data_IF_176494858335
#
_entry.id   IF_176494858335
#
_cell.length_a   1.000
_cell.length_b   1.000
_cell.length_c   1.000
_cell.angle_alpha   90.00
_cell.angle_beta   90.00
_cell.angle_gamma   90.00
#
_symmetry.space_group_name_H-M   'P 1'
#
loop_
_entity.id
_entity.type
_entity.pdbx_description
1 polymer ?
#
# COMPACT_ATOMS: atom_id res chain seq x y z
N UNK A 1 5.32 -34.45 32.55
CA UNK A 1 5.17 -34.13 31.14
C UNK A 1 5.85 -33.19 30.30
N UNK A 2 7.23 -33.80 29.71
CA UNK A 2 8.43 -32.96 28.79
C UNK A 2 8.87 -33.36 27.92
N UNK A 3 8.80 -34.52 28.03
CA UNK A 3 10.25 -35.68 26.90
C UNK A 3 9.11 -35.43 25.70
N UNK A 4 8.07 -36.25 25.90
CA UNK A 4 7.61 -36.35 25.05
C UNK A 4 7.00 -35.38 24.16
N UNK A 5 6.62 -33.94 24.82
CA UNK A 5 5.87 -32.54 24.47
C UNK A 5 7.45 -32.01 23.77
N UNK A 6 8.56 -32.02 24.07
CA UNK A 6 10.17 -31.63 23.51
C UNK A 6 10.24 -32.36 22.52
N UNK A 7 9.92 -33.37 22.30
CA UNK A 7 10.10 -34.35 21.04
C UNK A 7 9.25 -34.16 19.95
N UNK A 8 8.12 -34.07 20.10
CA UNK A 8 6.74 -33.78 19.50
C UNK A 8 7.25 -31.93 18.47
N UNK A 9 7.61 -31.03 19.30
CA UNK A 9 7.77 -29.96 19.39
C UNK A 9 9.27 -29.78 18.12
N UNK A 10 10.03 -30.87 18.62
CA UNK A 10 11.76 -30.60 17.48
C UNK A 10 10.98 -31.47 16.21
N UNK A 11 10.23 -32.54 16.35
CA UNK A 11 10.12 -33.69 15.36
C UNK A 11 9.30 -32.41 14.15
N UNK A 12 8.12 -31.66 14.87
CA UNK A 12 7.28 -30.49 13.81
C UNK A 12 8.08 -29.40 13.52
N UNK A 13 9.38 -29.00 14.08
CA UNK A 13 10.11 -27.83 13.80
C UNK A 13 10.99 -28.61 12.31
N UNK A 14 11.33 -29.83 12.63
CA UNK A 14 12.17 -30.41 11.60
C UNK A 14 11.62 -30.94 10.09
N UNK A 15 10.01 -31.24 10.30
CA UNK A 15 9.31 -31.75 9.58
C UNK A 15 8.31 -30.08 8.55
N UNK A 16 8.44 -29.17 8.99
CA UNK A 16 8.24 -28.20 8.50
C UNK A 16 8.98 -27.58 7.19
N UNK A 17 7.85 -27.33 6.15
CA UNK A 17 8.63 -27.14 4.83
C UNK A 17 9.36 -25.67 4.61
N UNK A 18 10.98 -26.15 4.56
CA UNK A 18 11.83 -25.29 4.37
C UNK A 18 11.96 -24.54 3.42
N UNK A 19 11.67 -25.13 2.08
CA UNK A 19 11.82 -25.08 0.46
C UNK A 19 10.93 -25.53 -0.13
N UNK A 20 10.02 -25.46 0.45
CA UNK A 20 8.37 -25.17 -0.46
C UNK A 20 8.22 -23.60 -1.14
N UNK A 21 8.35 -23.55 -2.71
CA UNK A 21 8.04 -22.03 -2.84
C UNK A 21 6.47 -22.55 -3.60
N UNK A 22 5.74 -21.56 -2.89
CA UNK A 22 4.39 -21.09 -3.34
C UNK A 22 4.19 -20.01 -4.65
N UNK A 23 4.06 -19.80 -5.71
CA UNK A 23 3.82 -18.87 -6.61
C UNK A 23 3.22 -17.86 -5.80
N UNK A 24 2.99 -16.76 -5.64
CA UNK A 24 2.27 -15.75 -5.02
C UNK A 24 2.53 -15.44 -3.52
N UNK A 25 2.73 -16.41 -3.28
CA UNK A 25 3.80 -16.06 -1.43
C UNK A 25 5.64 -15.53 -1.45
N UNK A 26 5.69 -14.86 -0.52
CA UNK A 26 6.35 -15.05 -0.39
C UNK A 26 7.38 -15.93 0.37
N UNK A 27 8.87 -16.24 -0.41
CA UNK A 27 9.17 -17.33 0.83
C UNK A 27 9.48 -17.86 2.03
N UNK A 28 10.01 -18.58 2.85
CA UNK A 28 10.19 -19.00 4.05
C UNK A 28 10.94 -17.95 4.49
N UNK A 29 11.61 -17.18 5.63
CA UNK A 29 12.76 -16.55 5.96
C UNK A 29 13.27 -15.31 4.93
N UNK A 30 12.29 -14.64 3.98
CA UNK A 30 12.31 -13.38 3.35
C UNK A 30 11.43 -12.26 3.91
N UNK A 31 12.20 -11.35 3.20
CA UNK A 31 11.50 -10.34 4.02
C UNK A 31 9.49 -10.42 3.98
N UNK A 32 9.07 -11.07 3.02
CA UNK A 32 7.79 -11.45 2.79
C UNK A 32 7.08 -12.88 3.38
N UNK A 33 7.76 -13.28 4.10
CA UNK A 33 7.67 -14.47 4.98
C UNK A 33 6.09 -15.10 4.96
N UNK A 34 5.14 -15.93 5.26
CA UNK A 34 3.88 -15.60 4.81
C UNK A 34 3.13 -14.85 4.52
N UNK A 35 3.67 -13.66 3.22
CA UNK A 35 2.45 -12.71 3.03
C UNK A 35 2.38 -13.22 1.26
N UNK A 36 1.16 -13.16 1.15
CA UNK A 36 0.41 -13.48 0.06
C UNK A 36 0.57 -12.14 -0.83
N UNK A 37 0.88 -12.08 -2.02
CA UNK A 37 1.18 -11.15 -2.71
C UNK A 37 -0.22 -10.36 -3.47
N UNK A 38 -0.58 -11.67 -4.15
CA UNK A 38 -2.36 -11.02 -4.53
C UNK A 38 -2.87 -10.07 -3.58
N UNK A 39 -3.30 -10.86 -2.36
CA UNK A 39 -3.72 -10.17 -1.19
C UNK A 39 -3.45 -8.83 -0.55
N UNK A 40 -2.34 -9.09 -0.36
CA UNK A 40 -1.37 -7.62 0.50
C UNK A 40 -1.45 -6.79 -0.33
N UNK A 41 -1.37 -6.29 -1.67
CA UNK A 41 -1.19 -5.58 -2.87
C UNK A 41 -3.12 -5.31 -3.22
N UNK A 42 -4.10 -5.86 -3.21
CA UNK A 42 -5.72 -5.50 -2.96
C UNK A 42 -6.02 -4.83 -1.36
N UNK A 43 -5.61 -5.35 -0.22
CA UNK A 43 -5.82 -4.69 0.93
C UNK A 43 -5.03 -3.46 0.85
N UNK A 44 -4.10 -2.70 0.23
CA UNK A 44 -3.58 -1.40 0.10
C UNK A 44 -4.46 -0.42 -0.45
N UNK A 45 -5.71 -0.86 -1.34
CA UNK A 45 -6.89 0.40 -1.89
C UNK A 45 -7.58 0.59 -0.65
N UNK A 46 -8.23 -0.25 -0.01
CA UNK A 46 -9.00 0.86 1.11
C UNK A 46 -8.42 1.46 1.89
N UNK A 47 -6.81 1.30 2.22
CA UNK A 47 -5.76 1.98 2.96
C UNK A 47 -5.45 3.77 2.02
N UNK A 48 -5.13 3.70 0.82
CA UNK A 48 -5.04 4.59 0.07
C UNK A 48 -5.97 5.59 0.37
N UNK A 49 -7.53 4.86 -0.38
CA UNK A 49 -8.70 5.22 0.01
C UNK A 49 -9.39 6.27 0.69
N UNK A 50 -9.20 5.71 1.87
CA UNK A 50 -9.20 6.23 3.60
C UNK A 50 -7.99 7.48 3.33
N UNK A 51 -6.85 7.93 3.29
CA UNK A 51 -5.85 8.59 3.27
C UNK A 51 -6.82 9.87 2.63
N UNK A 52 -6.74 9.26 0.94
CA UNK A 52 -7.38 10.17 -0.40
C UNK A 52 -8.85 11.59 0.65
N UNK A 53 -9.81 10.27 1.42
CA UNK A 53 -10.82 10.79 1.73
C UNK A 53 -10.38 12.06 3.19
N UNK A 54 -9.24 12.08 3.51
CA UNK A 54 -8.77 12.76 4.82
C UNK A 54 -8.27 14.06 3.75
N UNK A 55 -7.47 14.21 2.46
CA UNK A 55 -7.12 15.52 1.82
C UNK A 55 -8.28 15.99 1.38
N UNK A 56 -9.64 15.33 0.29
CA UNK A 56 -10.12 15.66 -0.28
C UNK A 56 -11.16 14.45 0.32
N UNK A 57 -11.65 15.66 1.21
CA UNK A 57 -13.47 15.03 1.81
C UNK A 57 -14.56 14.93 0.66
N UNK A 58 -14.85 15.29 -0.75
CA UNK A 58 -15.21 15.32 -1.42
C UNK A 58 -15.03 14.14 -2.85
N UNK A 59 -14.09 13.20 -2.08
CA UNK A 59 -13.63 12.56 -3.22
C UNK A 59 -14.53 11.38 -3.39
N UNK A 60 -14.99 10.70 -4.68
CA UNK A 60 -15.88 9.67 -4.63
C UNK A 60 -16.02 8.48 -4.00
N UNK A 61 -16.93 7.84 -3.40
CA UNK A 61 -16.81 6.55 -3.19
C UNK A 61 -15.94 5.28 -4.19
N UNK A 62 -15.46 4.54 -3.44
CA UNK A 62 -14.50 3.69 -4.19
C UNK A 62 -15.70 2.54 -4.46
N UNK A 63 -15.67 2.46 -6.42
CA UNK A 63 -16.24 1.17 -7.04
C UNK A 63 -15.59 -0.21 -6.89
N UNK A 64 -16.26 -1.13 -6.78
CA UNK A 64 -15.67 -2.25 -6.94
C UNK A 64 -15.36 -2.34 -8.85
N UNK A 65 -14.05 -3.18 -9.07
CA UNK A 65 -13.53 -2.84 -10.50
C UNK A 65 -13.26 -1.64 -10.97
N UNK A 66 -13.26 -0.64 -10.33
CA UNK A 66 -12.58 0.90 -11.33
C UNK A 66 -11.36 0.83 -11.29
N UNK A 67 -10.62 1.21 -12.41
CA UNK A 67 -9.15 1.44 -12.28
C UNK A 67 -8.87 2.03 -11.34
N UNK A 68 -7.71 1.88 -10.82
CA UNK A 68 -6.94 2.77 -9.52
C UNK A 68 -6.62 4.29 -10.58
N UNK A 69 -6.17 4.26 -11.27
CA UNK A 69 -5.88 5.70 -12.35
C UNK A 69 -7.01 6.60 -12.23
N UNK A 70 -8.16 5.56 -12.30
CA UNK A 70 -9.31 6.71 -12.70
C UNK A 70 -9.54 6.84 -11.76
N UNK A 71 -10.24 5.96 -10.71
CA UNK A 71 -10.69 6.52 -9.26
C UNK A 71 -9.49 7.67 -8.59
N UNK A 72 -8.13 7.39 -8.55
CA UNK A 72 -7.78 8.19 -7.90
C UNK A 72 -7.27 9.73 -8.79
N UNK A 73 -7.71 9.92 -9.91
CA UNK A 73 -7.44 10.85 -11.13
C UNK A 73 -7.30 12.26 -10.03
N UNK A 74 -7.97 12.51 -9.40
CA UNK A 74 -7.89 13.79 -8.73
C UNK A 74 -6.36 13.86 -8.04
N UNK A 75 -5.72 13.13 -7.24
CA UNK A 75 -4.73 13.19 -6.65
C UNK A 75 -3.41 12.91 -7.58
N UNK A 76 -3.50 13.01 -9.12
CA UNK A 76 -2.62 13.46 -10.30
C UNK A 76 -1.99 14.01 -10.16
N UNK A 77 -2.47 15.01 -9.69
CA UNK A 77 -1.07 16.69 -9.48
C UNK A 77 -0.88 16.64 -8.36
N UNK A 78 -0.98 15.67 -7.79
CA UNK A 78 0.27 15.90 -6.47
C UNK A 78 1.24 14.66 -6.46
N UNK A 79 1.32 14.17 -7.50
CA UNK A 79 2.38 12.86 -7.60
C UNK A 79 3.03 13.02 -8.65
N UNK A 80 4.46 13.55 -8.53
CA UNK A 80 5.18 13.66 -9.32
C UNK A 80 5.00 12.83 -10.49
N UNK A 81 6.12 12.97 -11.28
CA UNK A 81 6.47 12.17 -13.01
C UNK A 81 7.82 11.78 -13.03
N UNK A 82 7.58 10.53 -13.62
CA UNK A 82 9.22 10.55 -13.87
C UNK A 82 9.45 10.84 -15.64
N UNK A 83 10.60 10.41 -16.10
CA UNK A 83 11.06 10.75 -17.51
C UNK A 83 10.41 10.07 -18.25
N UNK A 84 9.00 9.46 -18.18
CA UNK A 84 8.33 8.70 -18.94
C UNK A 84 6.98 9.27 -18.85
N UNK A 85 7.04 10.28 -18.36
CA UNK A 85 5.51 10.81 -17.55
C UNK A 85 4.84 10.36 -16.59
N UNK A 86 5.38 9.30 -16.24
CA UNK A 86 4.61 8.30 -15.25
C UNK A 86 4.67 8.40 -14.49
N UNK A 87 3.52 8.44 -13.27
CA UNK A 87 3.09 8.27 -11.67
C UNK A 87 3.40 7.53 -10.92
N UNK A 88 3.14 7.47 -9.87
CA UNK A 88 3.61 6.09 -8.76
C UNK A 88 1.82 5.32 -9.08
N UNK A 89 0.93 6.28 -9.28
CA UNK A 89 -0.21 5.81 -9.56
C UNK A 89 -0.19 4.98 -10.56
N UNK A 90 0.59 4.99 -12.11
CA UNK A 90 0.24 4.10 -13.02
C UNK A 90 0.82 2.84 -12.79
N UNK A 91 1.89 3.17 -12.08
CA UNK A 91 2.90 1.91 -11.72
C UNK A 91 2.01 1.07 -10.89
N UNK A 92 1.33 1.86 -9.61
CA UNK A 92 0.39 1.35 -8.93
C UNK A 92 -0.80 0.44 -9.45
N UNK A 93 -1.81 1.30 -10.48
CA UNK A 93 -3.04 0.54 -11.06
C UNK A 93 -2.19 -0.52 -11.90
N UNK A 94 -1.18 -0.78 -12.56
CA UNK A 94 -0.75 -1.82 -13.22
C UNK A 94 -0.34 -2.93 -12.22
N UNK A 95 -0.01 -3.13 -11.49
CA UNK A 95 0.08 -3.69 -10.24
C UNK A 95 -1.55 -4.54 -9.77
N UNK A 96 -2.39 -3.41 -9.39
CA UNK A 96 -3.33 -4.06 -9.15
C UNK A 96 -4.04 -4.62 -9.91
N UNK A 97 -4.18 -4.05 -11.71
CA UNK A 97 -4.88 -5.12 -12.54
C UNK A 97 -3.79 -6.38 -12.94
N UNK A 98 -2.93 -6.53 -12.34
CA UNK A 98 -2.25 -8.20 -12.17
C UNK A 98 -2.61 -8.75 -11.59
N UNK A 99 -3.16 -8.12 -10.43
CA UNK A 99 -3.64 -8.60 -9.12
C UNK A 99 -5.08 -9.07 -9.13
N UNK A 100 -5.78 -8.27 -9.30
CA UNK A 100 -7.38 -8.48 -10.08
C UNK A 100 -7.74 -9.67 -11.25
N UNK A 101 -6.76 -9.77 -12.41
CA UNK A 101 -7.69 -9.82 -13.75
C UNK A 101 -6.37 -11.19 -14.20
N UNK A 102 -5.31 -11.17 -13.46
CA UNK A 102 -4.32 -11.80 -14.13
C UNK A 102 -4.56 -13.27 -13.18
N UNK A 103 -4.31 -14.01 -14.66
CA UNK A 103 -4.83 -15.67 -13.79
C UNK A 103 -3.70 -16.12 -13.62
N UNK A 104 -2.17 -15.50 -13.74
CA UNK A 104 -0.82 -15.82 -12.87
C UNK A 104 -0.84 -15.08 -11.14
N UNK A 105 -0.33 -16.03 -10.42
CA UNK A 105 0.13 -15.16 -9.40
C UNK A 105 1.40 -13.92 -9.49
N UNK A 106 1.04 -13.10 -8.87
CA UNK A 106 2.06 -11.62 -9.08
C UNK A 106 3.46 -12.74 -8.80
N UNK A 107 4.36 -11.92 -9.53
CA UNK A 107 6.09 -12.28 -8.76
C UNK A 107 6.19 -11.36 -7.40
N UNK A 108 7.35 -11.81 -7.36
CA UNK A 108 7.77 -11.01 -5.99
C UNK A 108 8.26 -9.57 -5.94
N UNK A 109 8.91 -9.86 -7.51
CA UNK A 109 9.24 -7.95 -7.88
C UNK A 109 8.00 -7.48 -7.91
N UNK A 110 7.30 -7.88 -8.90
CA UNK A 110 5.92 -6.81 -9.53
C UNK A 110 5.14 -6.60 -8.16
N UNK A 111 4.87 -7.65 -6.74
CA UNK A 111 4.48 -7.22 -5.63
C UNK A 111 5.29 -6.35 -5.24
N UNK A 112 6.69 -6.25 -4.77
CA UNK A 112 7.42 -5.25 -4.74
C UNK A 112 7.56 -4.20 -4.78
N UNK A 113 7.36 -3.73 -6.66
CA UNK A 113 7.19 -2.34 -7.23
C UNK A 113 5.55 -2.06 -6.97
N UNK A 114 4.57 -3.24 -7.18
CA UNK A 114 3.50 -2.72 -6.67
C UNK A 114 3.33 -2.02 -4.77
N UNK A 115 4.05 -2.38 -4.15
CA UNK A 115 3.63 -2.24 -2.40
C UNK A 115 4.82 -0.73 -2.99
N UNK A 116 5.73 -0.83 -3.16
CA UNK A 116 6.71 0.46 -3.25
C UNK A 116 5.75 1.84 -3.47
N UNK A 117 4.92 1.71 -4.45
CA UNK A 117 4.50 2.80 -5.13
C UNK A 117 2.94 3.12 -4.72
N UNK A 118 2.90 1.83 -3.77
CA UNK A 118 1.13 2.12 -2.57
C UNK A 118 2.21 2.99 -1.54
N UNK A 119 3.23 2.69 -1.27
CA UNK A 119 3.71 3.48 0.10
C UNK A 119 4.25 4.65 -0.38
N UNK A 120 4.62 5.39 -1.38
CA UNK A 120 4.77 6.21 -1.79
C UNK A 120 3.79 7.13 -2.00
N UNK A 121 2.69 6.85 -2.60
CA UNK A 121 1.07 7.27 -2.44
C UNK A 121 0.83 7.75 -1.24
N UNK A 122 0.81 6.85 -0.39
CA UNK A 122 0.29 7.18 1.22
C UNK A 122 1.50 8.11 1.51
N UNK A 123 2.70 8.54 1.89
CA UNK A 123 3.67 9.13 2.22
C UNK A 123 3.44 10.60 1.41
N UNK A 124 2.73 10.84 0.23
CA UNK A 124 2.69 12.20 -0.12
C UNK A 124 1.36 12.58 0.53
N UNK A 125 0.34 11.86 0.47
CA UNK A 125 -1.15 11.97 1.32
C UNK A 125 -1.03 12.53 2.56
N UNK A 126 -0.07 12.07 2.98
CA UNK A 126 0.47 12.24 4.74
C UNK A 126 0.85 13.89 4.54
N UNK A 127 1.99 13.75 3.80
CA UNK A 127 2.47 15.10 3.70
C UNK A 127 1.42 16.11 3.55
N UNK A 128 0.93 15.81 2.65
CA UNK A 128 -0.07 17.21 2.12
C UNK A 128 -0.84 16.98 3.03
N UNK A 129 -1.36 16.23 4.26
CA UNK A 129 -2.54 16.08 4.61
C UNK A 129 -1.38 17.02 6.44
N UNK A 130 -0.54 16.73 6.74
CA UNK A 130 0.46 17.30 7.07
C UNK A 130 0.26 19.12 7.41
N UNK A 131 0.68 19.59 6.20
CA UNK A 131 1.00 20.95 5.57
C UNK A 131 -0.04 21.20 5.69
N UNK A 132 -2.02 20.72 5.41
CA UNK A 132 -2.95 21.59 5.60
C UNK A 132 -3.29 21.91 7.09
N UNK A 133 -2.51 20.81 7.64
CA UNK A 133 -2.77 21.24 9.38
C UNK A 133 -2.10 22.25 9.70
N UNK A 134 -0.63 22.77 9.10
CA UNK A 134 0.25 23.42 9.74
C UNK A 134 -0.14 24.75 9.51
N UNK A 135 -0.57 24.90 7.77
CA UNK A 135 -1.22 25.77 6.99
C UNK A 135 -2.40 26.63 8.11
N UNK A 136 -3.31 25.57 8.69
CA UNK A 136 -4.46 26.41 9.33
C UNK A 136 -3.90 26.48 10.59
N UNK A 137 -3.14 26.24 11.45
CA UNK A 137 -2.32 26.79 12.64
C UNK A 137 -1.86 27.75 12.54
N UNK A 138 -1.05 28.41 11.50
CA UNK A 138 -0.24 29.66 11.47
C UNK A 138 -1.38 31.00 10.78
N UNK A 139 -2.71 30.64 10.21
CA UNK A 139 -3.93 31.57 9.72
C UNK A 139 -4.32 31.88 11.38
N UNK A 140 -4.86 31.40 12.33
CA UNK A 140 -5.56 32.18 13.33
C UNK A 140 -4.44 32.11 14.19
N UNK A 141 -3.14 32.53 14.15
CA UNK A 141 -2.35 33.41 15.07
C UNK A 141 -2.01 34.89 14.30
N UNK A 142 -2.08 34.72 12.88
CA UNK A 142 -2.02 36.16 12.68
C UNK A 142 -3.13 37.03 12.13
N UNK A 143 -4.12 36.94 12.95
CA UNK A 143 -5.60 37.62 13.02
C UNK A 143 -5.37 38.25 14.48
N UNK A 144 -4.61 37.71 15.32
CA UNK A 144 -5.09 38.28 16.86
C UNK A 144 -3.82 39.40 17.30
N UNK A 145 -3.07 40.13 15.99
CA UNK A 145 -1.98 40.96 15.93
C UNK A 145 -2.90 42.31 15.42
N UNK A 146 -3.90 42.40 15.05
CA UNK A 146 -3.99 43.74 14.57
C UNK A 146 -5.57 44.35 15.00
N UNK A 147 -5.34 44.36 15.85
CA UNK A 147 -6.05 45.28 16.78
C UNK A 147 -6.01 45.73 17.93
N UNK A 148 -4.77 46.94 17.87
CA UNK A 148 -4.64 48.10 18.54
C UNK A 148 -4.43 49.31 18.16
#
# INVERSE_FOLDING_TARGET
>A
MTQEYVRTCLAAFQSEPKDVVHEGWGRPGTRWDGVRFRRALLDTIPEIDALVHLVIPTHPFLKPHDRMLHHFRFILPLLGSDEDELTPLHYYDSAIQLARTAHREPTEHEFELGMEMAEAIKQILTECRLEMLEGSSTQLNGISEESQ
#
